data_IF_416828376077
#
_entry.id   IF_416828376077
#
_cell.length_a   1.000
_cell.length_b   1.000
_cell.length_c   1.000
_cell.angle_alpha   90.00
_cell.angle_beta   90.00
_cell.angle_gamma   90.00
#
_symmetry.space_group_name_H-M   'P 1'
#
loop_
_entity.id
_entity.type
_entity.pdbx_description
1 polymer ?
#
# COMPACT_ATOMS: atom_id res chain seq x y z
N UNK A 1 2.06 -25.39 12.97
CA UNK A 1 0.36 -24.84 12.46
C UNK A 1 0.88 -23.82 11.82
N UNK A 2 1.09 -21.92 12.18
CA UNK A 2 1.00 -21.45 11.48
C UNK A 2 2.10 -21.51 10.40
N UNK A 3 3.20 -22.33 10.40
CA UNK A 3 3.91 -22.05 9.05
C UNK A 3 3.40 -23.10 7.82
N UNK A 4 2.37 -24.16 8.35
CA UNK A 4 1.82 -24.92 7.45
C UNK A 4 1.00 -23.83 6.55
N UNK A 5 -0.35 -23.40 7.30
CA UNK A 5 -1.12 -22.14 6.67
C UNK A 5 -0.31 -21.02 6.05
N UNK A 6 0.89 -20.41 6.52
CA UNK A 6 1.57 -19.41 5.19
C UNK A 6 1.96 -20.02 4.07
N UNK A 7 2.29 -21.14 4.48
CA UNK A 7 2.79 -21.87 3.36
C UNK A 7 1.76 -22.48 2.54
N UNK A 8 0.09 -23.06 3.04
CA UNK A 8 -0.81 -22.64 2.34
C UNK A 8 -1.67 -21.69 1.25
N UNK A 9 -1.23 -20.40 2.08
CA UNK A 9 -1.44 -18.99 1.34
C UNK A 9 -0.41 -18.61 0.51
N UNK A 10 1.13 -19.52 0.35
CA UNK A 10 1.62 -18.68 -0.51
C UNK A 10 1.69 -19.37 -1.66
N UNK A 11 1.01 -20.75 -1.57
CA UNK A 11 0.85 -22.11 -2.76
C UNK A 11 -0.01 -21.80 -3.31
N UNK A 12 -1.24 -20.96 -2.63
CA UNK A 12 -2.47 -20.40 -3.56
C UNK A 12 -2.41 -19.37 -4.46
N UNK A 13 -1.37 -18.49 -3.72
CA UNK A 13 -0.88 -17.00 -4.63
C UNK A 13 -0.36 -17.18 -5.74
N UNK A 14 0.27 -18.39 -5.91
CA UNK A 14 1.25 -18.57 -7.02
C UNK A 14 0.52 -19.39 -8.03
N UNK A 15 -0.59 -20.13 -7.26
CA UNK A 15 -1.45 -20.92 -8.51
C UNK A 15 -2.70 -20.48 -9.13
N UNK A 16 -3.29 -19.09 -8.21
CA UNK A 16 -4.65 -18.47 -8.99
C UNK A 16 -4.26 -17.81 -10.16
N UNK A 17 -2.78 -17.18 -10.50
CA UNK A 17 -3.26 -16.42 -11.39
C UNK A 17 -2.45 -17.22 -12.71
N UNK A 18 -2.44 -18.72 -12.29
CA UNK A 18 -2.64 -19.76 -13.74
C UNK A 18 -3.92 -20.36 -13.74
N UNK A 19 -4.90 -20.42 -12.79
CA UNK A 19 -6.01 -20.49 -12.80
C UNK A 19 -6.75 -19.52 -13.95
N UNK A 20 -6.58 -18.72 -13.65
CA UNK A 20 -7.07 -16.99 -14.16
C UNK A 20 -6.58 -17.28 -15.39
N UNK A 21 -5.33 -17.32 -15.77
CA UNK A 21 -4.77 -17.28 -17.57
C UNK A 21 -5.38 -18.57 -17.47
N UNK A 22 -5.65 -19.87 -17.58
CA UNK A 22 -6.88 -21.04 -17.75
C UNK A 22 -8.06 -20.66 -18.00
N UNK A 23 -8.87 -19.83 -17.36
CA UNK A 23 -10.44 -19.35 -17.17
C UNK A 23 -9.98 -18.62 -18.26
N UNK A 24 -9.24 -17.35 -18.86
CA UNK A 24 -9.25 -16.33 -19.79
C UNK A 24 -8.92 -17.10 -20.91
N UNK A 25 -7.80 -18.07 -21.17
CA UNK A 25 -8.38 -19.13 -22.33
C UNK A 25 -9.90 -19.73 -23.23
N UNK A 26 -10.15 -20.36 -21.61
CA UNK A 26 -11.55 -20.98 -22.10
C UNK A 26 -12.71 -19.91 -22.66
N UNK A 27 -12.75 -19.11 -21.55
CA UNK A 27 -13.48 -17.97 -22.31
C UNK A 27 -13.01 -17.31 -23.75
N UNK A 28 -12.31 -17.16 -23.92
CA UNK A 28 -11.07 -16.80 -25.18
C UNK A 28 -12.03 -17.98 -26.81
N UNK A 29 -11.69 -19.36 -26.08
CA UNK A 29 -12.43 -20.53 -27.27
C UNK A 29 -13.84 -20.21 -27.24
N UNK A 30 -14.55 -19.98 -26.12
CA UNK A 30 -16.26 -20.10 -26.25
C UNK A 30 -16.69 -19.03 -26.69
N UNK A 31 -15.31 -17.70 -26.64
CA UNK A 31 -16.09 -16.28 -27.14
C UNK A 31 -15.99 -16.58 -28.70
N UNK A 32 -15.01 -16.47 -28.73
CA UNK A 32 -14.57 -16.37 -30.49
C UNK A 32 -14.97 -17.31 -31.63
N UNK A 33 -14.50 -19.31 -30.73
CA UNK A 33 -15.34 -19.93 -31.72
C UNK A 33 -16.42 -20.84 -31.41
N UNK A 34 -17.40 -20.57 -30.63
CA UNK A 34 -18.49 -20.84 -30.30
C UNK A 34 -19.64 -19.93 -30.21
N UNK A 35 -19.18 -18.86 -29.81
CA UNK A 35 -20.35 -17.94 -30.15
C UNK A 35 -20.12 -16.88 -31.29
N UNK A 36 -19.08 -16.17 -31.72
CA UNK A 36 -18.24 -15.81 -32.79
C UNK A 36 -18.71 -15.96 -34.11
N UNK A 37 -17.76 -17.28 -34.01
CA UNK A 37 -18.25 -17.86 -35.52
C UNK A 37 -19.16 -18.75 -35.62
N UNK A 38 -19.08 -20.29 -34.76
CA UNK A 38 -20.11 -21.09 -35.13
C UNK A 38 -21.83 -20.44 -35.29
N UNK A 39 -21.83 -20.00 -33.72
CA UNK A 39 -23.21 -19.55 -33.21
C UNK A 39 -23.62 -18.28 -34.61
N UNK A 40 -22.73 -16.85 -34.17
CA UNK A 40 -23.49 -15.62 -35.01
C UNK A 40 -23.05 -15.58 -36.56
N UNK A 41 -21.85 -15.98 -36.80
CA UNK A 41 -21.27 -15.76 -38.13
C UNK A 41 -21.70 -17.13 -38.92
N UNK A 42 -21.96 -18.51 -38.72
CA UNK A 42 -22.10 -19.44 -39.58
C UNK A 42 -23.44 -19.55 -39.07
N UNK A 43 -24.23 -20.26 -37.95
CA UNK A 43 -25.80 -20.73 -37.90
C UNK A 43 -26.55 -19.58 -37.81
N UNK A 44 -26.42 -18.10 -37.65
CA UNK A 44 -27.09 -17.46 -37.67
C UNK A 44 -26.71 -16.35 -38.51
N UNK A 45 -25.98 -16.18 -39.58
CA UNK A 45 -25.86 -15.24 -40.78
C UNK A 45 -25.07 -14.12 -40.08
N UNK A 46 -25.34 -13.58 -39.06
CA UNK A 46 -25.42 -12.21 -38.31
C UNK A 46 -23.92 -11.81 -38.20
N UNK A 47 -23.32 -11.56 -39.44
CA UNK A 47 -21.76 -11.24 -39.66
C UNK A 47 -21.49 -9.97 -39.06
N UNK A 48 -22.63 -8.82 -39.04
CA UNK A 48 -22.39 -7.71 -38.17
C UNK A 48 -22.25 -7.56 -36.44
N UNK A 49 -22.99 -8.60 -36.14
CA UNK A 49 -23.29 -8.44 -34.21
C UNK A 49 -21.59 -9.17 -34.45
N UNK A 50 -21.31 -10.71 -34.87
CA UNK A 50 -20.12 -11.09 -34.50
C UNK A 50 -18.71 -10.33 -34.39
N UNK A 51 -18.83 -9.33 -35.66
CA UNK A 51 -17.33 -8.90 -35.67
C UNK A 51 -17.33 -7.71 -35.10
N UNK A 52 -18.65 -6.90 -34.30
CA UNK A 52 -18.76 -6.32 -32.96
C UNK A 52 -18.41 -6.90 -31.96
N UNK A 53 -18.68 -7.97 -31.62
CA UNK A 53 -18.56 -8.81 -30.36
C UNK A 53 -16.62 -8.64 -30.28
N UNK A 54 -16.27 -9.78 -31.34
CA UNK A 54 -15.00 -9.81 -31.93
C UNK A 54 -13.93 -8.43 -31.48
N UNK A 55 -14.03 -7.37 -31.97
CA UNK A 55 -13.69 -6.27 -32.00
C UNK A 55 -13.58 -5.91 -30.48
N UNK A 56 -14.51 -5.61 -29.85
CA UNK A 56 -14.73 -4.93 -28.47
C UNK A 56 -13.87 -6.02 -27.71
N UNK A 57 -14.37 -7.19 -27.52
CA UNK A 57 -13.49 -8.27 -27.21
C UNK A 57 -11.80 -8.37 -27.03
N UNK A 58 -11.54 -8.50 -28.41
CA UNK A 58 -10.04 -8.22 -28.74
C UNK A 58 -9.24 -7.13 -28.42
N UNK A 59 -9.80 -6.01 -28.23
CA UNK A 59 -9.20 -4.62 -27.43
C UNK A 59 -9.27 -4.46 -26.07
N UNK A 60 -10.53 -5.30 -25.16
CA UNK A 60 -10.68 -5.52 -23.68
C UNK A 60 -10.01 -6.40 -23.30
N UNK A 61 -9.40 -7.69 -24.19
CA UNK A 61 -8.56 -8.46 -23.77
C UNK A 61 -6.77 -7.96 -23.70
N UNK A 62 -7.22 -7.38 -24.91
CA UNK A 62 -5.59 -6.61 -24.66
C UNK A 62 -5.25 -6.03 -23.46
N UNK A 63 -6.20 -4.87 -23.24
CA UNK A 63 -6.09 -3.88 -22.21
C UNK A 63 -6.11 -4.80 -20.71
N UNK A 64 -6.50 -5.73 -20.57
CA UNK A 64 -6.61 -7.11 -19.49
C UNK A 64 -5.82 -7.70 -19.55
N UNK A 65 -5.20 -8.06 -20.53
CA UNK A 65 -3.49 -8.62 -20.27
C UNK A 65 -2.50 -7.45 -19.96
N UNK A 66 -2.46 -6.93 -20.60
CA UNK A 66 -1.20 -5.54 -20.40
C UNK A 66 -1.42 -4.97 -19.28
N UNK A 67 -2.31 -4.83 -18.50
CA UNK A 67 -2.52 -4.02 -17.15
C UNK A 67 -2.29 -5.04 -16.11
N UNK A 68 -3.17 -6.76 -16.32
CA UNK A 68 -2.28 -7.28 -15.26
C UNK A 68 -1.47 -7.99 -15.18
N UNK A 69 -0.38 -8.07 -16.70
CA UNK A 69 0.68 -8.28 -16.80
C UNK A 69 2.08 -7.30 -16.02
N UNK A 70 1.13 -6.21 -16.35
CA UNK A 70 2.00 -5.15 -15.63
C UNK A 70 2.03 -4.79 -14.11
N UNK A 71 0.77 -5.17 -13.31
CA UNK A 71 0.22 -5.51 -11.98
C UNK A 71 1.11 -6.73 -11.57
N UNK A 72 0.91 -7.75 -12.01
CA UNK A 72 1.65 -8.95 -11.56
C UNK A 72 3.02 -8.97 -11.37
N UNK A 73 3.38 -8.12 -12.65
CA UNK A 73 5.37 -7.74 -12.30
C UNK A 73 5.63 -6.80 -11.25
N UNK A 74 4.80 -5.56 -11.16
CA UNK A 74 5.18 -5.00 -10.22
C UNK A 74 5.50 -5.37 -9.01
N UNK A 75 4.17 -6.21 -8.50
CA UNK A 75 3.75 -6.71 -7.21
C UNK A 75 4.91 -7.53 -6.87
N UNK A 76 5.47 -8.37 -7.97
CA UNK A 76 6.62 -9.42 -7.45
C UNK A 76 7.78 -8.60 -7.46
N UNK A 77 8.05 -7.34 -8.86
CA UNK A 77 9.53 -7.28 -8.30
C UNK A 77 9.90 -6.12 -7.51
N UNK A 78 8.67 -4.97 -7.22
CA UNK A 78 8.78 -4.14 -6.95
C UNK A 78 7.72 -3.99 -5.42
N UNK A 79 6.59 -4.37 -4.41
CA UNK A 79 6.06 -4.66 -4.09
C UNK A 79 6.02 -3.27 -2.86
N UNK A 80 7.01 -2.36 -3.25
CA UNK A 80 6.86 -1.15 -2.30
C UNK A 80 7.41 -1.30 -0.32
N UNK A 81 8.39 -2.45 -0.39
CA UNK A 81 8.96 -3.01 0.59
C UNK A 81 9.77 -1.78 1.34
N UNK A 82 9.70 -1.10 2.87
CA UNK A 82 10.13 -0.58 3.44
C UNK A 82 11.54 -0.89 3.81
N UNK A 83 12.72 -0.84 3.98
CA UNK A 83 13.78 -1.53 4.25
C UNK A 83 14.05 -1.79 5.67
N UNK A 84 14.76 -3.39 6.06
CA UNK A 84 15.05 -3.72 7.00
C UNK A 84 15.86 -2.95 8.37
N UNK A 85 15.71 -2.59 9.22
CA UNK A 85 16.58 -2.20 10.60
C UNK A 85 17.67 -3.10 10.48
N UNK A 86 18.70 -2.55 10.86
CA UNK A 86 19.88 -2.87 11.14
C UNK A 86 20.00 -4.76 12.20
N UNK A 87 18.82 -4.70 13.16
CA UNK A 87 18.86 -5.64 13.88
C UNK A 87 18.35 -6.61 12.90
N UNK A 88 16.91 -6.78 12.64
CA UNK A 88 16.67 -7.46 11.56
C UNK A 88 17.46 -7.84 10.67
N UNK A 89 18.29 -7.53 10.36
CA UNK A 89 19.08 -7.95 8.75
C UNK A 89 20.22 -8.87 9.70
N UNK A 90 21.07 -8.60 11.20
CA UNK A 90 22.09 -9.34 11.66
C UNK A 90 21.16 -10.75 12.19
N UNK A 91 19.79 -10.54 12.54
CA UNK A 91 18.99 -11.90 12.83
C UNK A 91 18.46 -12.77 11.84
N UNK A 92 18.76 -12.15 10.62
CA UNK A 92 18.62 -13.19 9.64
C UNK A 92 19.52 -13.83 8.90
N UNK A 93 20.42 -12.79 9.04
CA UNK A 93 21.96 -13.53 8.59
C UNK A 93 22.58 -14.73 10.01
N UNK A 94 21.92 -14.43 11.14
CA UNK A 94 22.27 -15.26 12.11
C UNK A 94 21.37 -16.54 11.58
N UNK A 95 19.97 -16.69 11.15
CA UNK A 95 18.89 -17.72 11.06
C UNK A 95 19.53 -18.29 10.06
N UNK A 96 19.97 -17.80 8.68
CA UNK A 96 20.29 -18.52 7.62
C UNK A 96 21.59 -19.20 7.87
N UNK A 97 22.55 -18.58 8.43
CA UNK A 97 23.89 -19.41 8.82
C UNK A 97 23.47 -20.64 10.17
N UNK A 98 22.89 -20.37 11.22
CA UNK A 98 22.54 -21.24 12.24
C UNK A 98 21.63 -22.28 11.58
N UNK A 99 20.49 -22.54 9.92
CA UNK A 99 19.95 -23.43 9.24
C UNK A 99 20.86 -23.91 8.85
N UNK A 100 22.40 -23.08 8.38
CA UNK A 100 23.17 -23.93 7.33
C UNK A 100 24.03 -25.11 8.39
N UNK A 101 24.52 -24.59 9.22
CA UNK A 101 24.99 -25.53 10.36
C UNK A 101 24.13 -26.34 10.83
N UNK A 102 23.08 -25.87 10.97
CA UNK A 102 21.88 -27.46 12.00
C UNK A 102 22.14 -28.29 10.73
N UNK A 103 21.62 -27.96 9.21
CA UNK A 103 21.79 -29.20 8.28
C UNK A 103 23.14 -29.81 8.35
N UNK A 104 23.95 -29.27 8.39
CA UNK A 104 25.62 -30.40 9.11
C UNK A 104 25.67 -30.87 10.01
N UNK A 105 24.92 -30.36 10.99
CA UNK A 105 25.11 -31.21 12.65
C UNK A 105 23.71 -31.73 13.05
N UNK A 106 23.03 -31.99 12.27
CA UNK A 106 21.46 -32.52 13.00
C UNK A 106 20.87 -32.10 14.35
N UNK A 107 21.13 -30.76 14.84
CA UNK A 107 21.41 -30.08 15.64
C UNK A 107 19.25 -30.09 16.09
N UNK A 108 18.82 -30.00 16.81
CA UNK A 108 17.43 -29.82 17.38
C UNK A 108 17.07 -28.28 17.33
N UNK A 109 15.57 -27.93 17.23
CA UNK A 109 15.32 -26.60 17.18
C UNK A 109 15.06 -26.06 18.45
N UNK A 110 15.92 -25.09 18.55
CA UNK A 110 15.67 -24.35 19.94
C UNK A 110 14.68 -23.31 19.69
N UNK A 111 13.62 -23.50 19.98
CA UNK A 111 12.12 -22.34 19.83
C UNK A 111 12.12 -21.49 20.27
N UNK A 112 12.81 -21.21 21.74
CA UNK A 112 13.14 -19.88 22.58
C UNK A 112 14.08 -18.82 21.83
N UNK A 113 14.70 -19.00 20.97
CA UNK A 113 15.89 -18.32 20.29
C UNK A 113 15.27 -17.07 19.63
N UNK A 114 13.90 -17.37 19.05
CA UNK A 114 13.88 -16.24 17.79
C UNK A 114 13.01 -15.45 18.16
N UNK A 115 12.49 -14.79 19.37
CA UNK A 115 11.55 -14.31 19.59
C UNK A 115 11.44 -13.03 20.86
N UNK A 116 12.51 -12.06 21.04
CA UNK A 116 11.78 -11.28 21.99
C UNK A 116 12.10 -9.65 21.97
N UNK A 117 12.17 -9.13 20.65
CA UNK A 117 12.61 -7.67 20.75
C UNK A 117 11.32 -6.66 19.87
N UNK A 118 10.38 -7.36 21.60
CA UNK A 118 8.72 -6.61 20.96
C UNK A 118 8.59 -5.30 21.14
N UNK A 119 9.71 -4.57 21.67
CA UNK A 119 9.79 -3.31 22.45
C UNK A 119 10.59 -2.13 20.88
N UNK A 120 9.73 -0.87 21.20
CA UNK A 120 10.71 0.15 20.30
C UNK A 120 12.58 -0.43 20.64
N UNK A 121 13.12 0.04 19.65
CA UNK A 121 14.38 0.69 20.29
C UNK A 121 14.11 2.34 21.03
N UNK A 122 14.89 1.65 22.09
CA UNK A 122 14.58 3.00 23.21
C UNK A 122 15.71 4.14 22.70
N UNK A 123 16.89 3.10 22.18
CA UNK A 123 17.95 4.11 21.66
C UNK A 123 17.46 5.94 21.11
N UNK A 124 17.97 6.73 21.64
CA UNK A 124 17.90 8.28 21.35
C UNK A 124 18.45 8.34 20.37
N UNK A 125 19.05 8.09 19.79
CA UNK A 125 19.78 8.12 18.39
C UNK A 125 19.53 6.67 17.61
N UNK A 126 18.64 6.43 17.27
CA UNK A 126 17.88 4.70 16.80
C UNK A 126 18.11 5.32 15.29
N UNK A 127 18.34 4.51 14.28
CA UNK A 127 18.64 5.05 12.68
C UNK A 127 17.27 4.83 12.62
N UNK A 128 16.91 5.69 11.64
CA UNK A 128 15.86 6.22 10.80
C UNK A 128 15.18 7.24 11.60
N UNK A 129 15.26 7.24 12.46
CA UNK A 129 14.43 8.30 13.56
C UNK A 129 14.57 9.63 13.28
N UNK A 130 15.88 10.29 12.81
CA UNK A 130 15.89 11.33 11.83
C UNK A 130 15.65 11.65 10.30
N UNK A 131 14.35 10.46 9.78
CA UNK A 131 13.47 10.42 8.76
C UNK A 131 12.21 11.21 9.27
N UNK A 132 11.90 11.09 10.03
CA UNK A 132 10.52 11.28 10.94
C UNK A 132 10.94 12.57 11.25
N UNK A 133 11.57 13.39 12.24
CA UNK A 133 11.95 14.88 13.59
C UNK A 133 12.54 15.78 11.93
N UNK A 134 12.68 15.09 10.34
CA UNK A 134 12.93 15.80 10.08
C UNK A 134 11.65 16.46 8.75
N UNK A 135 10.45 16.07 9.14
CA UNK A 135 9.06 16.64 8.58
C UNK A 135 8.57 17.44 9.58
N UNK A 136 8.02 18.08 9.42
CA UNK A 136 6.80 19.11 10.27
C UNK A 136 5.71 18.40 10.96
N UNK A 137 5.40 16.97 10.43
CA UNK A 137 4.15 16.28 10.55
C UNK A 137 4.50 14.92 10.09
N UNK A 138 4.21 14.22 11.39
CA UNK A 138 4.19 12.42 11.12
C UNK A 138 3.05 11.94 11.86
N UNK A 139 2.68 10.84 11.88
CA UNK A 139 2.17 9.82 12.68
C UNK A 139 2.86 9.53 13.67
N UNK A 140 2.59 9.48 14.91
CA UNK A 140 3.16 9.10 16.13
C UNK A 140 2.34 8.29 16.90
N UNK A 141 2.76 7.27 18.28
CA UNK A 141 2.07 6.74 19.62
C UNK A 141 1.86 7.80 20.17
N UNK A 142 1.34 7.18 21.68
CA UNK A 142 0.74 8.22 22.21
C UNK A 142 2.24 8.87 23.27
N UNK A 143 2.93 8.78 22.76
CA UNK A 143 4.14 9.11 23.59
C UNK A 143 5.19 9.72 22.44
N UNK A 144 4.29 10.21 21.36
CA UNK A 144 4.91 11.02 20.71
C UNK A 144 6.28 10.35 19.74
N UNK A 145 6.68 8.95 19.47
CA UNK A 145 7.58 8.58 19.23
C UNK A 145 6.71 8.03 18.15
N UNK A 146 7.61 7.70 16.76
CA UNK A 146 7.13 7.23 15.20
C UNK A 146 6.47 5.99 15.82
N UNK A 147 5.96 4.98 15.11
CA UNK A 147 5.66 3.75 15.05
C UNK A 147 6.19 2.60 14.31
N UNK A 148 6.94 1.98 15.48
CA UNK A 148 8.02 0.65 15.07
C UNK A 148 7.11 -0.67 14.65
N UNK A 149 8.21 -1.40 13.73
CA UNK A 149 7.52 -2.56 13.63
C UNK A 149 8.91 -3.51 14.44
N UNK A 150 8.64 -4.59 15.42
CA UNK A 150 9.00 -5.86 16.06
C UNK A 150 10.06 -6.59 14.57
N UNK A 151 8.85 -7.15 14.45
CA UNK A 151 9.72 -7.87 13.45
C UNK A 151 10.52 -7.66 12.64
N UNK A 152 10.68 -6.17 11.62
CA UNK A 152 11.40 -6.00 11.34
C UNK A 152 12.34 -4.47 11.33
N UNK A 153 12.46 -4.61 12.68
CA UNK A 153 13.19 -3.91 13.93
C UNK A 153 13.30 -1.98 13.07
N UNK A 154 12.33 -1.80 12.17
CA UNK A 154 12.57 -0.47 11.64
C UNK A 154 11.23 0.37 12.05
N UNK A 155 11.40 1.84 12.47
CA UNK A 155 10.28 2.49 12.04
C UNK A 155 9.49 2.61 11.05
N UNK A 156 8.04 2.58 11.03
CA UNK A 156 7.50 2.83 10.10
C UNK A 156 7.13 4.22 9.44
N UNK A 157 6.90 4.00 8.29
CA UNK A 157 6.88 5.53 7.47
C UNK A 157 5.42 5.63 8.24
N UNK A 158 4.90 6.76 7.66
CA UNK A 158 3.25 6.98 7.57
C UNK A 158 2.74 5.95 6.62
N UNK A 159 1.40 5.28 6.94
CA UNK A 159 0.47 4.45 6.25
C UNK A 159 1.28 2.99 5.80
N UNK A 160 2.90 3.09 6.31
CA UNK A 160 3.10 1.40 6.16
C UNK A 160 3.05 0.59 6.95
N UNK A 161 2.43 -0.30 6.83
CA UNK A 161 1.90 -1.23 7.74
C UNK A 161 2.94 -2.89 6.98
N UNK A 162 3.09 -4.00 8.34
CA UNK A 162 3.66 -5.15 8.15
C UNK A 162 2.37 -6.11 7.80
N UNK A 163 3.29 -6.69 6.84
CA UNK A 163 2.67 -7.58 5.97
C UNK A 163 2.82 -9.29 6.00
N UNK A 164 2.30 -9.97 7.15
CA UNK A 164 2.75 -11.62 7.47
C UNK A 164 3.59 -12.32 6.72
N UNK A 165 2.38 -11.80 5.43
CA UNK A 165 3.07 -13.03 3.92
C UNK A 165 4.23 -12.84 3.56
N UNK A 166 4.18 -11.70 3.43
CA UNK A 166 5.61 -11.23 2.73
C UNK A 166 6.81 -11.24 4.47
N UNK A 167 6.39 -10.72 5.41
CA UNK A 167 7.36 -10.38 6.64
C UNK A 167 8.00 -9.32 6.39
N UNK A 168 7.58 -8.91 5.76
CA UNK A 168 8.13 -7.14 5.52
C UNK A 168 7.15 -6.22 5.42
N UNK A 169 7.48 -4.63 6.11
CA UNK A 169 6.94 -3.05 6.13
C UNK A 169 5.72 -3.21 4.84
N UNK A 170 5.24 -2.84 4.26
CA UNK A 170 4.80 -2.03 2.74
C UNK A 170 4.40 -0.85 2.98
N UNK A 171 5.08 0.08 2.28
CA UNK A 171 4.51 1.55 2.02
C UNK A 171 3.07 1.60 1.57
N UNK A 172 2.06 2.31 2.12
CA UNK A 172 0.68 2.34 1.99
C UNK A 172 0.13 1.63 1.06
N UNK A 173 0.81 0.31 2.27
CA UNK A 173 -0.18 -1.02 2.00
C UNK A 173 -2.06 -0.61 2.48
N UNK A 174 -2.23 -1.71 0.94
CA UNK A 174 -3.56 -1.65 0.77
C UNK A 174 -3.92 -2.80 1.46
N UNK A 175 -4.08 -4.13 0.75
CA UNK A 175 -4.31 -4.91 1.05
C UNK A 175 -3.33 -5.95 0.49
N UNK A 176 -3.68 -7.25 0.97
CA UNK A 176 -3.03 -8.99 0.66
C UNK A 176 -3.56 -9.35 -0.71
N UNK A 177 -3.57 -9.78 -1.67
CA UNK A 177 -4.46 -9.98 -3.00
C UNK A 177 -3.82 -11.24 -3.53
N UNK A 178 -5.00 -12.40 -3.16
CA UNK A 178 -4.70 -13.50 -4.30
C UNK A 178 -4.31 -13.85 -5.25
N UNK A 179 -5.00 -12.77 -6.24
CA UNK A 179 -5.67 -12.87 -7.31
C UNK A 179 -4.61 -12.30 -8.62
N UNK A 180 -3.65 -11.60 -7.67
CA UNK A 180 -2.38 -10.72 -8.24
C UNK A 180 -1.29 -11.69 -7.92
N UNK A 181 -0.79 -12.42 -7.05
CA UNK A 181 -0.01 -13.28 -6.34
C UNK A 181 0.66 -12.25 -5.44
N UNK A 182 0.42 -11.61 -4.60
CA UNK A 182 1.09 -10.42 -3.53
C UNK A 182 0.33 -9.17 -3.33
N UNK A 183 1.11 -8.32 -2.58
CA UNK A 183 0.25 -7.15 -2.00
C UNK A 183 0.55 -6.05 -2.66
N UNK A 184 -0.99 -5.48 -2.69
CA UNK A 184 -1.11 -3.99 -3.17
C UNK A 184 -0.58 -3.07 -2.32
N UNK A 185 -0.06 -2.24 -2.95
CA UNK A 185 0.02 -0.63 -2.11
C UNK A 185 0.66 0.53 -2.78
N UNK A 186 1.68 1.05 -2.34
CA UNK A 186 1.50 2.50 -3.16
C UNK A 186 2.28 1.91 -5.14
N UNK A 187 3.20 1.18 -4.78
CA UNK A 187 3.54 1.29 -6.24
C UNK A 187 3.17 0.10 -7.62
N UNK A 188 1.56 -0.45 -6.54
CA UNK A 188 0.55 -1.13 -7.66
C UNK A 188 -0.67 -1.24 -7.92
N UNK A 189 -0.81 -0.14 -6.88
CA UNK A 189 -2.44 0.57 -6.88
C UNK A 189 -3.17 1.09 -7.67
N UNK A 190 -2.61 1.79 -8.69
CA UNK A 190 -2.86 2.21 -9.61
C UNK A 190 -3.46 1.13 -10.66
N UNK A 191 -2.19 0.46 -10.94
CA UNK A 191 -2.23 -0.89 -11.93
C UNK A 191 -3.48 -1.45 -11.47
N UNK A 192 -3.61 -2.08 -10.41
CA UNK A 192 -4.70 -2.72 -9.50
C UNK A 192 -6.08 -2.01 -9.91
N UNK A 193 -6.45 -0.85 -10.40
CA UNK A 193 -7.35 0.17 -10.48
C UNK A 193 -7.58 -0.39 -11.70
N UNK A 194 -6.77 -0.02 -12.64
CA UNK A 194 -7.07 -0.23 -14.27
C UNK A 194 -7.28 -2.06 -14.38
N UNK A 195 -6.76 -2.60 -14.12
CA UNK A 195 -7.02 -4.31 -14.17
C UNK A 195 -8.38 -4.29 -13.80
N UNK A 196 -8.95 -3.94 -12.58
CA UNK A 196 -10.24 -4.22 -12.40
C UNK A 196 -11.26 -3.44 -13.30
N UNK A 197 -11.00 -2.45 -13.45
CA UNK A 197 -11.85 -1.37 -14.27
C UNK A 197 -11.79 -2.51 -15.61
N UNK A 198 -10.81 -2.72 -16.57
CA UNK A 198 -10.69 -3.21 -17.51
C UNK A 198 -11.42 -4.74 -17.28
N UNK A 199 -11.15 -5.45 -16.12
CA UNK A 199 -11.48 -6.85 -15.98
C UNK A 199 -13.24 -6.49 -16.04
N UNK A 200 -13.84 -5.53 -15.50
CA UNK A 200 -15.28 -5.55 -15.22
C UNK A 200 -16.14 -5.43 -16.58
N UNK A 201 -14.98 -4.55 -17.38
CA UNK A 201 -15.55 -4.00 -19.05
C UNK A 201 -15.52 -5.79 -19.88
N UNK A 202 -14.45 -5.97 -19.51
CA UNK A 202 -13.97 -7.49 -20.60
C UNK A 202 -15.24 -7.98 -20.08
N UNK A 203 -15.81 -8.51 -19.07
CA UNK A 203 -16.26 -9.80 -18.68
C UNK A 203 -18.18 -9.35 -19.11
N UNK A 204 -17.74 -8.02 -19.05
CA UNK A 204 -19.66 -7.44 -19.39
C UNK A 204 -19.76 -7.18 -20.96
N UNK A 205 -18.74 -7.22 -21.56
CA UNK A 205 -19.36 -8.11 -22.85
C UNK A 205 -18.89 -9.68 -23.46
N UNK A 206 -18.19 -10.12 -22.74
CA UNK A 206 -18.69 -11.39 -22.31
C UNK A 206 -19.99 -12.00 -22.00
N UNK A 207 -20.30 -11.35 -21.14
CA UNK A 207 -21.81 -11.63 -20.31
C UNK A 207 -23.25 -10.73 -21.39
N UNK A 208 -22.79 -9.63 -21.96
CA UNK A 208 -23.33 -9.43 -23.19
C UNK A 208 -23.86 -10.31 -24.32
N UNK A 209 -22.63 -11.22 -25.43
CA UNK A 209 -22.11 -11.72 -26.00
C UNK A 209 -23.25 -13.35 -26.04
N UNK A 210 -22.73 -14.01 -24.86
CA UNK A 210 -23.11 -15.17 -24.34
C UNK A 210 -24.54 -14.98 -23.94
N UNK A 211 -25.01 -13.99 -23.34
CA UNK A 211 -26.58 -13.64 -23.18
C UNK A 211 -27.58 -13.57 -24.01
N UNK A 212 -26.94 -12.82 -25.08
CA UNK A 212 -27.54 -12.28 -26.41
C UNK A 212 -28.28 -14.20 -27.13
N UNK A 213 -26.46 -15.02 -26.99
CA UNK A 213 -26.53 -15.91 -27.32
C UNK A 213 -27.83 -17.16 -27.05
N UNK A 214 -27.66 -17.18 -25.77
CA UNK A 214 -28.63 -17.77 -24.87
C UNK A 214 -30.30 -17.56 -25.36
N UNK A 215 -30.41 -16.15 -25.55
CA UNK A 215 -31.64 -15.24 -25.67
C UNK A 215 -32.02 -15.92 -26.95
N UNK A 216 -31.25 -15.75 -27.62
CA UNK A 216 -31.82 -16.26 -28.98
C UNK A 216 -32.04 -18.07 -29.64
N UNK A 217 -30.70 -18.57 -28.92
CA UNK A 217 -30.95 -20.29 -28.59
C UNK A 217 -32.43 -20.87 -28.31
N UNK A 218 -32.92 -19.72 -26.75
CA UNK A 218 -34.29 -20.01 -26.16
C UNK A 218 -35.65 -19.68 -27.41
N UNK A 219 -35.05 -18.62 -28.10
CA UNK A 219 -36.40 -18.07 -28.42
C UNK A 219 -36.51 -19.21 -30.34
N UNK A 220 -35.92 -19.62 -30.51
CA UNK A 220 -35.74 -21.10 -31.23
C UNK A 220 -35.95 -22.17 -31.27
N UNK A 221 -36.34 -22.75 -29.90
CA UNK A 221 -36.40 -23.76 -29.38
C UNK A 221 -35.19 -24.70 -29.33
N UNK A 222 -33.61 -24.02 -30.05
CA UNK A 222 -32.04 -24.90 -30.05
C UNK A 222 -32.10 -24.99 -28.68
N UNK A 223 -31.50 -26.63 -28.72
CA UNK A 223 -30.63 -27.21 -27.61
C UNK A 223 -29.70 -26.31 -26.79
N UNK A 224 -29.21 -25.76 -25.84
CA UNK A 224 -28.17 -24.81 -25.58
C UNK A 224 -26.93 -25.52 -24.93
N UNK A 225 -25.87 -24.54 -25.32
CA UNK A 225 -24.58 -25.39 -25.09
C UNK A 225 -23.76 -25.19 -23.78
N UNK A 226 -24.10 -26.41 -23.05
CA UNK A 226 -23.21 -26.19 -21.79
C UNK A 226 -22.31 -24.98 -21.43
N UNK A 227 -21.30 -25.47 -22.21
CA UNK A 227 -20.15 -24.06 -22.51
C UNK A 227 -20.40 -22.83 -22.00
N UNK A 228 -21.42 -22.78 -23.14
CA UNK A 228 -22.04 -20.83 -22.97
C UNK A 228 -22.69 -20.64 -21.48
N UNK A 229 -23.56 -21.45 -21.52
CA UNK A 229 -24.21 -21.66 -19.89
C UNK A 229 -23.22 -21.15 -18.61
N UNK A 230 -21.96 -22.14 -18.90
CA UNK A 230 -21.08 -22.40 -17.90
C UNK A 230 -19.94 -20.64 -17.99
N UNK A 231 -19.88 -20.63 -18.86
CA UNK A 231 -19.40 -18.88 -19.53
C UNK A 231 -20.11 -18.16 -18.72
N UNK A 232 -21.43 -18.26 -19.30
CA UNK A 232 -22.18 -17.02 -19.01
C UNK A 232 -22.36 -16.68 -17.17
N UNK A 233 -22.57 -17.90 -16.39
CA UNK A 233 -22.73 -17.39 -15.12
C UNK A 233 -21.63 -17.16 -14.44
N UNK A 234 -20.10 -18.17 -14.65
CA UNK A 234 -18.52 -17.52 -14.22
C UNK A 234 -18.81 -16.09 -14.75
N UNK A 235 -18.47 -15.21 -16.02
CA UNK A 235 -18.50 -14.18 -16.54
C UNK A 235 -19.21 -13.10 -15.85
N UNK A 236 -20.49 -13.78 -15.09
CA UNK A 236 -21.42 -12.95 -14.46
C UNK A 236 -20.94 -12.44 -13.27
N UNK A 237 -20.45 -13.83 -12.28
CA UNK A 237 -19.95 -13.22 -11.33
C UNK A 237 -18.56 -12.75 -11.10
N UNK A 238 -17.65 -12.94 -12.13
CA UNK A 238 -16.38 -11.92 -12.16
C UNK A 238 -16.90 -10.79 -12.59
N UNK A 239 -17.89 -10.20 -13.61
CA UNK A 239 -18.32 -8.72 -14.02
C UNK A 239 -18.61 -8.01 -12.75
N UNK A 240 -19.39 -8.70 -11.89
CA UNK A 240 -19.93 -8.00 -10.55
C UNK A 240 -18.79 -7.85 -9.62
N UNK A 241 -18.06 -9.12 -9.23
CA UNK A 241 -16.96 -8.91 -8.43
C UNK A 241 -16.08 -7.50 -8.96
N UNK A 242 -15.40 -7.48 -10.48
CA UNK A 242 -14.38 -6.85 -10.69
C UNK A 242 -15.19 -5.46 -10.95
N UNK A 243 -16.56 -5.48 -11.43
CA UNK A 243 -17.20 -4.06 -10.80
C UNK A 243 -16.98 -3.29 -9.31
N UNK A 244 -17.47 -4.06 -8.18
CA UNK A 244 -17.37 -3.78 -7.05
C UNK A 244 -16.15 -3.13 -6.41
N UNK A 245 -15.20 -4.32 -7.15
CA UNK A 245 -13.73 -3.83 -6.94
C UNK A 245 -13.27 -2.51 -7.38
N UNK A 246 -13.65 -2.49 -8.45
CA UNK A 246 -13.17 -0.81 -9.12
C UNK A 246 -14.00 0.13 -8.18
N UNK A 247 -15.34 0.06 -8.15
CA UNK A 247 -16.09 0.96 -7.48
C UNK A 247 -15.38 1.63 -6.18
N UNK A 248 -15.06 0.29 -5.48
CA UNK A 248 -14.68 0.72 -4.48
C UNK A 248 -13.22 1.08 -4.17
N UNK A 249 -11.78 0.58 -5.18
CA UNK A 249 -10.81 1.11 -5.68
C UNK A 249 -10.72 2.65 -6.21
N UNK A 250 -11.78 3.02 -6.73
CA UNK A 250 -11.86 4.14 -7.30
C UNK A 250 -12.14 5.24 -5.94
N UNK A 251 -13.12 4.58 -5.27
CA UNK A 251 -14.06 5.38 -3.66
C UNK A 251 -12.49 5.98 -2.88
N UNK A 252 -11.88 5.01 -2.56
CA UNK A 252 -10.69 5.15 -1.94
C UNK A 252 -9.28 5.88 -2.69
N UNK A 253 -9.49 5.49 -3.80
CA UNK A 253 -8.45 7.09 -4.88
C UNK A 253 -9.23 8.36 -4.28
N UNK A 254 -10.22 8.07 -4.77
CA UNK A 254 -10.92 9.50 -4.11
C UNK A 254 -10.77 10.03 -2.59
N UNK A 255 -11.66 9.44 -2.06
CA UNK A 255 -10.93 9.73 -0.34
C UNK A 255 -9.02 9.89 0.17
N UNK A 256 -8.85 9.15 -0.50
CA UNK A 256 -7.40 8.85 -0.39
C UNK A 256 -7.28 8.05 1.04
N UNK A 257 -7.41 6.99 0.84
CA UNK A 257 -7.70 5.83 1.65
C UNK A 257 -7.04 4.81 1.32
N UNK A 258 -6.23 3.72 2.22
CA UNK A 258 -6.23 2.45 2.01
C UNK A 258 -7.57 1.64 2.88
N UNK A 259 -7.41 0.66 2.39
CA UNK A 259 -8.18 -0.69 3.05
C UNK A 259 -7.96 -0.42 4.49
N UNK A 260 -6.32 -0.65 4.44
CA UNK A 260 -5.61 -0.71 6.02
C UNK A 260 -6.20 0.64 6.69
N UNK A 261 -6.10 2.19 6.01
CA UNK A 261 -6.71 3.21 6.68
C UNK A 261 -8.51 3.45 7.24
N UNK A 262 -9.17 3.20 6.03
CA UNK A 262 -10.74 3.07 6.01
C UNK A 262 -10.68 2.39 7.38
N UNK A 263 -10.36 0.42 7.56
CA UNK A 263 -10.58 -0.35 8.55
C UNK A 263 -9.94 0.56 9.87
N UNK A 264 -9.05 1.47 10.42
CA UNK A 264 -8.29 2.23 11.10
C UNK A 264 -9.17 3.19 11.45
N UNK A 265 -9.48 3.97 10.57
CA UNK A 265 -10.70 5.12 10.61
C UNK A 265 -12.19 4.78 11.55
N UNK A 266 -12.19 3.71 11.27
CA UNK A 266 -13.59 3.52 11.90
C UNK A 266 -13.23 2.70 13.24
N UNK A 267 -12.59 2.39 13.66
CA UNK A 267 -11.91 1.74 14.61
C UNK A 267 -10.77 2.55 15.48
N UNK A 268 -10.52 4.00 15.11
CA UNK A 268 -10.07 4.74 16.01
C UNK A 268 -9.23 5.89 15.66
N UNK A 269 -8.63 6.49 16.36
CA UNK A 269 -7.96 8.17 15.98
C UNK A 269 -6.45 8.11 15.52
N UNK A 270 -6.63 8.68 14.48
CA UNK A 270 -4.63 9.13 14.06
C UNK A 270 -3.95 9.77 15.49
N UNK A 271 -2.87 10.21 15.70
CA UNK A 271 -2.23 10.51 16.33
C UNK A 271 -1.15 11.55 15.47
N UNK A 272 -1.05 12.49 15.59
CA UNK A 272 0.22 12.98 14.69
C UNK A 272 0.87 14.08 15.67
N UNK A 273 2.53 14.16 15.35
CA UNK A 273 3.22 14.99 15.97
C UNK A 273 3.46 15.96 14.87
N UNK A 274 2.64 16.87 15.51
CA UNK A 274 2.87 18.59 14.26
C UNK A 274 4.19 19.36 15.28
N UNK A 275 4.87 19.87 14.29
CA UNK A 275 5.85 20.84 14.63
C UNK A 275 5.07 22.16 15.05
N UNK A 276 5.54 22.58 16.15
CA UNK A 276 5.47 23.71 16.62
C UNK A 276 6.88 24.30 17.01
N UNK A 277 6.69 26.04 17.83
CA UNK A 277 8.03 27.11 18.01
C UNK A 277 9.25 25.97 19.38
N UNK A 278 9.91 26.34 19.14
CA UNK A 278 11.08 25.46 20.37
C UNK A 278 10.92 26.06 21.62
N UNK A 279 10.87 25.42 22.30
CA UNK A 279 10.26 25.49 23.85
C UNK A 279 8.68 25.96 24.23
N UNK A 280 7.83 25.68 23.50
CA UNK A 280 6.44 25.10 23.32
C UNK A 280 6.38 24.77 24.79
N UNK A 281 6.15 24.55 25.69
CA UNK A 281 5.52 23.76 26.87
C UNK A 281 4.09 23.05 26.90
N UNK A 282 4.46 21.84 27.26
CA UNK A 282 3.21 21.37 27.45
C UNK A 282 1.66 22.12 27.31
N UNK A 283 0.54 21.91 26.05
CA UNK A 283 -0.55 22.50 26.62
C UNK A 283 -1.55 21.72 27.71
N UNK A 284 -2.96 22.37 27.64
CA UNK A 284 -4.28 21.89 28.17
C UNK A 284 -4.60 20.58 27.80
N UNK A 285 -4.47 20.55 26.59
CA UNK A 285 -4.70 19.26 24.93
C UNK A 285 -4.17 18.85 24.65
N UNK A 286 -2.66 18.56 24.42
CA UNK A 286 -1.71 18.37 23.81
C UNK A 286 -0.71 18.56 24.24
N UNK A 287 0.32 17.03 24.46
CA UNK A 287 1.32 16.83 24.95
C UNK A 287 2.87 17.45 24.29
N UNK A 288 3.72 17.56 24.64
CA UNK A 288 5.48 18.48 23.71
C UNK A 288 6.15 17.14 23.98
N UNK A 289 7.01 16.73 22.74
CA UNK A 289 8.20 16.12 22.86
C UNK A 289 9.28 16.96 21.64
N UNK A 290 10.32 16.72 22.24
CA UNK A 290 11.48 17.67 21.60
C UNK A 290 12.48 16.00 20.92
N UNK A 291 12.86 16.59 20.01
CA UNK A 291 13.68 15.79 19.38
C UNK A 291 15.31 16.66 18.99
N UNK A 292 16.53 16.20 18.46
CA UNK A 292 16.69 14.61 19.03
C UNK A 292 16.55 14.52 20.70
N UNK A 293 15.92 12.99 20.96
CA UNK A 293 15.55 12.82 22.21
C UNK A 293 16.71 13.06 22.99
N UNK A 294 16.36 13.19 24.03
CA UNK A 294 17.32 13.05 25.39
C UNK A 294 17.97 11.87 25.82
N UNK A 295 19.16 11.47 26.26
CA UNK A 295 19.67 10.56 26.76
C UNK A 295 18.75 10.44 28.13
N UNK A 296 18.09 9.19 28.57
CA UNK A 296 17.13 8.85 30.07
C UNK A 296 18.65 8.97 31.02
N UNK A 297 18.77 10.07 32.14
CA UNK A 297 19.74 9.92 32.96
C UNK A 297 19.78 8.90 33.97
N UNK A 298 20.63 7.47 33.10
CA UNK A 298 21.22 6.47 33.79
C UNK A 298 21.18 5.36 32.77
N UNK A 299 21.16 5.42 31.77
CA UNK A 299 21.46 4.20 30.57
C UNK A 299 23.09 4.47 30.84
N UNK A 300 23.64 3.20 31.69
CA UNK A 300 24.99 3.48 31.44
C UNK A 300 25.84 2.56 29.71
N UNK A 301 26.93 3.49 29.08
CA UNK A 301 26.84 2.98 27.96
C UNK A 301 27.69 1.87 28.35
N UNK A 302 27.57 0.45 27.14
CA UNK A 302 28.24 -0.14 26.98
C UNK A 302 30.33 0.01 26.52
N UNK A 303 30.56 -0.05 27.69
CA UNK A 303 32.21 -0.24 27.44
C UNK A 303 32.81 -0.12 25.78
N UNK A 304 33.19 0.96 25.61
CA UNK A 304 33.76 1.50 24.37
C UNK A 304 34.96 2.85 24.89
N UNK A 305 35.67 3.22 25.76
CA UNK A 305 35.87 4.29 25.59
C UNK A 305 36.03 5.14 24.97
N UNK A 306 34.86 5.97 25.21
CA UNK A 306 35.34 7.69 24.90
C UNK A 306 34.59 8.66 25.77
N UNK A 307 36.08 9.86 26.62
CA UNK A 307 35.84 10.82 27.23
C UNK A 307 34.27 11.38 27.58
N UNK A 308 33.55 11.21 28.49
CA UNK A 308 32.66 12.15 28.25
C UNK A 308 32.73 13.68 28.53
N UNK A 309 33.18 14.30 27.33
CA UNK A 309 33.51 15.88 28.12
C UNK A 309 31.67 16.37 28.03
N UNK A 310 31.51 16.56 29.69
CA UNK A 310 30.23 17.85 29.74
C UNK A 310 29.79 18.78 29.12
N UNK A 311 29.55 18.49 27.83
CA UNK A 311 29.27 19.96 26.67
C UNK A 311 27.62 20.29 26.81
N UNK A 312 27.89 21.14 27.42
CA UNK A 312 26.24 22.03 27.65
C UNK A 312 26.02 22.01 25.59
N UNK A 313 24.88 21.75 25.24
CA UNK A 313 24.47 21.30 24.14
C UNK A 313 25.15 22.94 23.27
N UNK A 314 26.06 22.81 21.77
CA UNK A 314 26.59 23.89 21.36
C UNK A 314 25.47 24.75 20.34
N UNK A 315 25.83 25.87 20.61
CA UNK A 315 24.27 26.74 19.83
C UNK A 315 24.03 26.15 19.27
N UNK A 316 24.75 25.50 18.07
CA UNK A 316 24.52 24.83 16.78
C UNK A 316 23.88 22.98 16.98
N UNK A 317 23.87 23.19 17.78
CA UNK A 317 23.06 21.87 18.81
C UNK A 317 21.59 22.10 19.20
N UNK A 318 21.29 23.74 19.80
CA UNK A 318 20.13 23.99 20.07
C UNK A 318 19.51 24.48 18.86
N UNK A 319 20.41 24.47 17.76
CA UNK A 319 19.49 25.32 16.27
C UNK A 319 19.68 23.72 15.66
N UNK A 320 19.58 22.39 16.13
CA UNK A 320 19.03 21.27 15.20
C UNK A 320 17.91 20.91 16.25
N UNK A 321 17.41 21.00 17.42
CA UNK A 321 16.27 20.78 18.01
C UNK A 321 14.88 20.76 17.23
N UNK A 322 14.15 20.53 17.94
CA UNK A 322 12.03 20.47 16.85
C UNK A 322 11.59 19.91 17.68
N UNK A 323 10.83 20.67 18.40
CA UNK A 323 9.51 20.61 19.20
C UNK A 323 8.29 20.33 18.57
N UNK A 324 7.28 18.79 19.15
CA UNK A 324 6.50 18.03 18.15
C UNK A 324 5.04 18.37 19.68
N UNK A 325 3.91 18.84 18.64
CA UNK A 325 2.80 18.93 19.79
C UNK A 325 2.01 17.56 19.14
N UNK A 326 1.53 16.37 20.49
CA UNK A 326 0.80 15.34 20.06
C UNK A 326 -0.59 15.48 20.02
N UNK A 327 -1.04 16.16 18.84
CA UNK A 327 -2.43 15.58 18.89
C UNK A 327 -3.59 14.67 18.22
N UNK A 328 -4.74 14.64 18.39
CA UNK A 328 -5.37 13.26 17.70
C UNK A 328 -6.08 13.63 17.33
N UNK A 329 -6.58 13.18 16.34
CA UNK A 329 -7.42 13.55 15.37
C UNK A 329 -8.85 13.10 15.73
N UNK A 330 -10.10 13.70 14.94
CA UNK A 330 -11.43 12.80 15.61
C UNK A 330 -11.74 11.33 14.98
N UNK A 331 -12.56 10.38 15.46
CA UNK A 331 -12.58 9.48 14.73
C UNK A 331 -13.55 9.56 13.36
N UNK A 332 -13.10 8.99 12.58
CA UNK A 332 -13.41 8.72 10.86
C UNK A 332 -12.64 10.26 9.88
N UNK A 333 -11.88 11.02 10.55
CA UNK A 333 -11.66 12.15 10.37
C UNK A 333 -10.32 11.47 9.19
N UNK A 334 -9.96 12.07 8.02
CA UNK A 334 -8.83 11.84 7.20
C UNK A 334 -7.93 12.74 7.15
N UNK A 335 -6.37 12.43 7.76
CA UNK A 335 -5.22 13.57 7.37
C UNK A 335 -4.80 13.77 6.30
N UNK A 336 -5.32 12.87 4.99
CA UNK A 336 -4.55 13.08 3.34
C UNK A 336 -5.51 13.07 2.39
N UNK A 337 -6.80 13.97 3.13
CA UNK A 337 -7.74 13.89 2.11
C UNK A 337 -7.40 15.71 1.74
N UNK A 338 -7.27 15.48 0.05
CA UNK A 338 -7.35 16.88 -0.46
C UNK A 338 -7.95 17.00 -1.30
N UNK A 339 -8.97 16.47 -1.25
CA UNK A 339 -10.17 16.65 -2.18
C UNK A 339 -10.05 15.81 -3.88
N UNK A 340 -10.85 15.46 -4.05
CA UNK A 340 -11.31 14.40 -5.28
C UNK A 340 -10.26 14.30 -5.82
N UNK A 341 -10.28 15.22 -7.17
CA UNK A 341 -9.03 15.39 -8.19
C UNK A 341 -7.57 15.50 -7.89
N UNK A 342 -7.22 16.00 -6.36
CA UNK A 342 -5.91 16.19 -6.23
C UNK A 342 -5.44 14.45 -5.49
N UNK A 343 -6.43 13.60 -5.09
CA UNK A 343 -6.38 12.65 -4.57
C UNK A 343 -6.16 11.83 -6.08
N UNK A 344 -7.35 11.64 -6.76
CA UNK A 344 -7.03 11.17 -8.18
C UNK A 344 -5.69 11.46 -8.42
N UNK A 345 -5.19 12.56 -8.81
CA UNK A 345 -3.42 12.78 -9.63
C UNK A 345 -2.68 11.77 -8.87
N UNK A 346 -3.05 12.10 -7.45
CA UNK A 346 -1.56 11.39 -6.55
C UNK A 346 -1.68 9.73 -6.61
N UNK A 347 -2.38 9.52 -7.05
CA UNK A 347 -2.58 7.90 -7.51
C UNK A 347 -1.84 7.38 -9.28
N UNK A 348 -3.36 8.44 -9.75
CA UNK A 348 -3.43 8.32 -11.23
C UNK A 348 -2.65 9.08 -12.32
N UNK A 349 -1.82 10.07 -11.72
CA UNK A 349 -1.10 10.93 -12.45
C UNK A 349 -2.04 12.07 -12.95
N UNK A 350 -0.84 13.04 -13.85
CA UNK A 350 -1.67 14.29 -14.18
C UNK A 350 -2.20 14.30 -15.61
N UNK A 351 -2.02 13.13 -16.10
CA UNK A 351 -2.29 13.09 -17.78
C UNK A 351 -3.52 11.74 -17.84
N UNK A 352 -4.62 12.46 -18.56
CA UNK A 352 -5.96 11.38 -19.66
C UNK A 352 -4.61 9.56 -19.64
N UNK A 353 -4.09 9.76 -20.50
CA UNK A 353 -3.11 8.23 -20.91
C UNK A 353 -2.46 8.04 -19.90
N UNK A 354 -1.99 8.33 -19.05
CA UNK A 354 -2.11 7.61 -17.20
C UNK A 354 -2.90 7.30 -16.93
N UNK A 355 -4.09 7.82 -17.12
CA UNK A 355 -5.17 6.88 -16.03
C UNK A 355 -5.67 6.10 -17.04
N UNK A 356 -5.50 5.59 -18.79
CA UNK A 356 -6.13 4.45 -19.27
C UNK A 356 -4.66 3.40 -18.91
N UNK A 357 -3.69 4.23 -19.88
CA UNK A 357 -2.47 2.84 -20.04
C UNK A 357 -1.70 2.64 -19.03
N UNK A 358 -1.21 1.80 -18.61
CA UNK A 358 0.12 0.93 -17.51
C UNK A 358 0.97 1.59 -17.96
N UNK A 359 1.53 2.64 -18.22
CA UNK A 359 2.89 2.99 -18.64
C UNK A 359 3.70 3.58 -17.62
N UNK A 360 3.15 4.87 -17.14
CA UNK A 360 3.86 5.53 -16.39
C UNK A 360 4.24 4.63 -14.86
N UNK A 361 5.15 4.73 -14.31
CA UNK A 361 5.53 3.87 -13.05
C UNK A 361 4.33 4.80 -11.98
N UNK A 362 4.24 3.88 -10.75
CA UNK A 362 3.65 4.14 -9.62
C UNK A 362 4.65 4.01 -8.22
N UNK A 363 4.67 5.66 -7.08
CA UNK A 363 3.52 6.44 -7.08
C UNK A 363 3.63 7.69 -8.34
N UNK A 364 2.67 8.22 -9.19
CA UNK A 364 2.65 8.87 -10.39
C UNK A 364 3.20 10.35 -9.69
N UNK A 365 3.44 10.73 -8.23
CA UNK A 365 3.41 12.05 -7.85
C UNK A 365 4.77 11.31 -6.46
N UNK A 366 5.36 11.54 -6.16
CA UNK A 366 6.54 11.49 -5.46
C UNK A 366 5.84 12.14 -3.77
N UNK A 367 5.15 11.23 -3.48
CA UNK A 367 4.22 12.15 -2.17
C UNK A 367 5.46 12.33 -0.67
N UNK A 368 6.91 12.30 -1.19
CA UNK A 368 7.92 13.01 -0.10
C UNK A 368 8.36 14.04 0.02
N UNK A 369 7.35 15.07 0.63
CA UNK A 369 7.76 16.35 1.16
C UNK A 369 8.55 16.47 2.51
N UNK A 370 9.05 17.77 2.61
CA UNK A 370 9.72 18.10 3.41
C UNK A 370 9.38 18.84 4.62
N UNK A 371 7.32 18.03 4.55
CA UNK A 371 6.61 18.45 5.12
C UNK A 371 6.05 17.69 6.28
N UNK A 372 5.78 16.15 5.16
CA UNK A 372 5.32 14.68 5.75
C UNK A 372 5.97 13.69 4.69
N UNK A 373 5.32 12.33 5.20
CA UNK A 373 5.21 11.29 4.09
C UNK A 373 4.50 11.05 3.07
N UNK A 374 3.84 11.76 3.56
CA UNK A 374 2.53 12.08 2.48
C UNK A 374 2.09 13.09 2.60
N UNK A 375 1.45 14.11 1.45
CA UNK A 375 1.01 15.29 1.43
C UNK A 375 -0.55 15.24 2.76
N UNK A 376 -0.40 16.28 3.22
CA UNK A 376 -1.89 16.30 3.78
C UNK A 376 -2.77 17.18 3.42
N UNK A 377 -3.94 16.86 3.98
CA UNK A 377 -4.83 17.64 3.91
C UNK A 377 -5.54 19.01 4.46
N UNK A 378 -6.34 19.67 4.24
CA UNK A 378 -6.87 20.90 5.05
C UNK A 378 -7.09 20.20 6.37
N UNK A 379 -7.54 19.05 6.98
CA UNK A 379 -7.53 19.10 8.56
C UNK A 379 -6.28 19.24 9.40
N UNK A 380 -4.96 19.15 8.90
CA UNK A 380 -3.61 19.94 9.52
C UNK A 380 -3.98 21.14 10.37
N UNK A 381 -4.45 21.94 9.59
CA UNK A 381 -4.58 23.37 9.49
C UNK A 381 -5.89 22.93 10.83
N UNK A 382 -7.09 22.54 10.62
CA UNK A 382 -7.72 22.54 11.30
C UNK A 382 -7.56 21.95 12.34
N UNK A 383 -6.54 21.28 12.94
CA UNK A 383 -6.10 20.17 14.19
C UNK A 383 -5.40 21.47 14.91
N UNK A 384 -4.32 22.16 13.96
CA UNK A 384 -3.66 23.75 14.16
C UNK A 384 -4.86 24.33 15.00
N UNK A 385 -6.00 24.67 14.50
CA UNK A 385 -6.82 26.01 15.24
C UNK A 385 -7.51 25.38 16.44
N UNK A 386 -8.20 23.49 15.92
CA UNK A 386 -8.71 23.06 17.05
C UNK A 386 -7.82 22.90 18.61
N UNK A 387 -6.36 22.56 18.39
CA UNK A 387 -5.61 22.26 19.35
C UNK A 387 -4.88 23.78 20.35
N UNK A 388 -5.17 25.09 19.09
CA UNK A 388 -4.75 26.36 19.79
C UNK A 388 -3.15 26.10 19.62
N UNK A 389 -2.73 25.38 18.57
CA UNK A 389 -1.01 25.36 18.28
C UNK A 389 -0.54 26.85 18.04
N UNK A 390 0.93 27.11 18.09
CA UNK A 390 1.40 27.92 17.94
C UNK A 390 2.18 28.03 16.55
N UNK A 391 2.05 29.17 15.66
CA UNK A 391 2.96 29.10 14.59
C UNK A 391 4.37 29.48 14.66
N UNK A 392 4.75 28.67 13.64
CA UNK A 392 5.98 28.35 13.85
C UNK A 392 6.48 29.83 13.03
N UNK A 393 7.45 30.71 14.07
CA UNK A 393 7.97 32.33 13.04
C UNK A 393 8.94 31.79 11.97
N UNK A 394 8.69 33.40 11.15
CA UNK A 394 9.23 33.54 9.71
C UNK A 394 10.84 32.93 9.93
N UNK A 395 11.36 33.48 10.84
CA UNK A 395 13.10 33.56 11.09
C UNK A 395 13.25 32.02 11.01
N UNK A 396 12.57 30.93 11.72
CA UNK A 396 13.14 29.80 11.90
C UNK A 396 12.58 28.80 10.95
N UNK A 397 11.66 29.00 10.18
CA UNK A 397 11.28 28.86 8.67
C UNK A 397 12.55 29.18 7.49
N UNK A 398 12.82 30.59 7.75
CA UNK A 398 13.89 30.78 6.80
C UNK A 398 15.51 29.94 7.04
N UNK A 399 15.74 29.40 8.28
CA UNK A 399 16.51 28.83 8.86
C UNK A 399 17.04 28.23 8.10
N UNK A 400 16.08 27.29 8.52
CA UNK A 400 15.91 25.81 8.00
C UNK A 400 15.65 25.66 6.51
N UNK A 401 14.93 26.56 5.68
CA UNK A 401 15.18 26.80 4.25
C UNK A 401 17.00 26.45 3.79
N UNK A 402 17.45 27.28 4.38
CA UNK A 402 18.82 28.07 3.97
C UNK A 402 19.51 26.41 3.94
N UNK A 403 19.50 25.42 5.15
CA UNK A 403 19.68 24.67 5.50
C UNK A 403 19.89 23.15 4.86
N UNK A 404 18.38 23.28 4.31
CA UNK A 404 17.60 22.21 3.15
C UNK A 404 18.43 22.42 1.64
N UNK A 405 18.88 23.73 1.40
CA UNK A 405 19.08 23.85 0.01
C UNK A 405 21.05 23.84 0.32
N UNK A 406 21.51 23.24 1.11
CA UNK A 406 23.13 23.08 1.26
C UNK A 406 23.20 21.66 1.71
N UNK A 407 22.79 21.00 1.67
CA UNK A 407 22.28 19.65 1.77
C UNK A 407 22.07 19.08 0.36
#
# INVERSE_FOLDING_TARGET
>A
MVSAVLAGTRWTTRIIPLILAGYIGLVTYVMIKRICVDFFLHHRQQSRTAIIFLVFYSVLLLLLLVTYSRLWLVVQINPGVVPLGPRAILQRERDVSGKRRRRSDGGEEDLEASRYDRWPDENPDSPGLEAFYSKDVFVCTNDGRPRWCSTCCNWKPDRAHHCSELDRCVKKMDHYCPWVGGVVGETSFKYFVQFTFYAALYYVVVVAAAGLCMRVTLANGEPLDGFVIAILAVSAFFAIFAFAMTCTAIRYICVNLTNVDYVKSKLGVYQLAIRVPRGTEDGFNYGVISYPLSPEPGSSPDLSGQTFTNNEPSSRDHLATRTFAIVKTEVGQNPWDMGYYRNWKSVMGSNAIDWLLPLRKSPCENEETSESFYKMGPLLQTLRTRFDLPDIPLDEKKEDTIKRVRK
#
